data_IF_531709619934
#
_entry.id   IF_531709619934
#
_cell.length_a   1.000
_cell.length_b   1.000
_cell.length_c   1.000
_cell.angle_alpha   90.00
_cell.angle_beta   90.00
_cell.angle_gamma   90.00
#
_symmetry.space_group_name_H-M   'P 1'
#
loop_
_entity.id
_entity.type
_entity.pdbx_description
1 polymer ?
#
# COMPACT_ATOMS: atom_id res chain seq x y z
N UNK A 1 15.09 49.10 17.43
CA UNK A 1 15.02 48.21 15.79
C UNK A 1 14.33 47.23 15.42
N UNK A 2 13.58 47.25 14.86
CA UNK A 2 12.11 46.59 14.55
C UNK A 2 12.97 46.47 13.15
N UNK A 3 12.81 44.49 12.93
CA UNK A 3 13.20 43.74 11.88
C UNK A 3 12.12 43.79 10.86
N UNK A 4 12.37 44.67 9.93
CA UNK A 4 11.40 44.34 8.57
C UNK A 4 11.47 43.23 7.64
N UNK A 5 11.32 41.80 7.57
CA UNK A 5 11.83 41.08 6.77
C UNK A 5 11.28 41.43 5.22
N UNK A 6 11.87 41.89 4.51
CA UNK A 6 11.29 41.99 3.14
C UNK A 6 11.50 40.36 2.45
N UNK A 7 10.59 39.17 2.76
CA UNK A 7 10.47 38.49 1.88
C UNK A 7 10.29 38.36 0.33
N UNK A 8 11.21 38.82 -0.48
CA UNK A 8 11.11 39.56 -1.92
C UNK A 8 11.03 37.91 -3.12
N UNK A 9 10.92 36.94 -2.08
CA UNK A 9 10.45 35.96 -2.76
C UNK A 9 8.93 35.02 -2.42
N UNK A 10 7.93 36.31 -2.28
CA UNK A 10 6.71 35.34 -2.56
C UNK A 10 5.89 35.33 -3.79
N UNK A 11 6.72 34.40 -4.39
CA UNK A 11 6.05 33.79 -5.65
C UNK A 11 4.24 33.70 -5.13
N UNK A 12 3.77 35.13 -5.72
CA UNK A 12 2.01 35.36 -5.65
C UNK A 12 1.58 34.65 -6.79
N UNK A 13 2.42 34.08 -7.51
CA UNK A 13 1.31 32.86 -8.81
C UNK A 13 2.17 31.78 -8.42
N UNK A 14 1.36 30.90 -8.00
CA UNK A 14 1.26 29.23 -8.18
C UNK A 14 1.56 29.00 -9.80
N UNK A 15 3.00 28.67 -9.67
CA UNK A 15 3.37 28.42 -11.29
C UNK A 15 3.18 26.49 -11.13
N UNK A 16 1.70 26.23 -12.25
CA UNK A 16 1.16 25.26 -12.76
C UNK A 16 1.90 23.96 -12.68
N UNK A 17 3.78 24.17 -12.93
CA UNK A 17 4.60 23.45 -12.97
C UNK A 17 4.84 22.25 -11.54
N UNK A 18 4.87 23.60 -10.78
CA UNK A 18 5.21 23.27 -8.89
C UNK A 18 3.55 22.60 -8.45
N UNK A 19 2.73 22.64 -9.30
CA UNK A 19 1.26 21.91 -8.73
C UNK A 19 1.81 20.15 -9.45
N UNK A 20 2.05 20.19 -10.60
CA UNK A 20 2.51 18.94 -11.17
C UNK A 20 3.57 18.66 -10.73
N UNK A 21 4.40 18.75 -10.33
CA UNK A 21 5.44 18.10 -9.49
C UNK A 21 4.64 17.76 -8.03
N UNK A 22 4.17 18.38 -7.52
CA UNK A 22 3.70 18.42 -6.18
C UNK A 22 2.50 16.78 -6.00
N UNK A 23 1.98 17.21 -7.54
CA UNK A 23 1.14 15.69 -7.61
C UNK A 23 1.84 14.81 -7.68
N UNK A 24 2.81 14.49 -8.42
CA UNK A 24 3.57 13.76 -9.02
C UNK A 24 4.38 12.94 -8.03
N UNK A 25 4.55 13.77 -7.05
CA UNK A 25 5.36 13.59 -5.36
C UNK A 25 4.24 12.62 -5.07
N UNK A 26 3.05 13.17 -4.67
CA UNK A 26 1.74 12.72 -3.94
C UNK A 26 1.77 10.93 -4.35
N UNK A 27 1.40 11.13 -5.91
CA UNK A 27 0.88 9.44 -6.05
C UNK A 27 2.15 8.54 -6.19
N UNK A 28 3.09 9.19 -6.39
CA UNK A 28 5.05 8.08 -5.96
C UNK A 28 4.95 7.75 -4.30
N UNK A 29 5.26 9.00 -3.26
CA UNK A 29 3.85 8.33 -2.28
C UNK A 29 3.17 7.20 -1.78
N UNK A 30 2.02 7.60 -2.86
CA UNK A 30 0.99 6.73 -2.30
C UNK A 30 0.72 5.05 -3.52
N UNK A 31 1.64 5.07 -3.75
CA UNK A 31 2.50 3.88 -4.75
C UNK A 31 3.42 3.00 -3.81
N UNK A 32 4.09 4.03 -2.94
CA UNK A 32 5.09 3.24 -2.24
C UNK A 32 4.41 2.07 -0.81
N UNK A 33 3.28 3.72 -0.77
CA UNK A 33 2.89 3.20 0.83
C UNK A 33 1.78 1.70 0.85
N UNK A 34 1.22 1.82 -0.93
CA UNK A 34 0.02 0.71 -1.20
C UNK A 34 1.00 -0.52 -1.28
N UNK A 35 2.42 -0.48 -1.80
CA UNK A 35 3.11 -1.23 -1.81
C UNK A 35 3.54 -2.16 -0.34
N UNK A 36 4.32 -1.31 0.30
CA UNK A 36 4.64 -1.46 1.57
C UNK A 36 3.38 -2.02 2.80
N UNK A 37 2.23 -1.62 2.38
CA UNK A 37 1.09 -2.46 3.05
C UNK A 37 1.09 -4.23 2.22
N UNK A 38 0.29 -4.06 0.91
CA UNK A 38 0.98 -5.33 0.18
C UNK A 38 1.71 -6.32 0.73
N UNK A 39 3.01 -5.88 0.91
CA UNK A 39 4.35 -6.41 1.19
C UNK A 39 4.58 -7.07 3.09
N UNK A 40 3.84 -5.86 3.94
CA UNK A 40 3.59 -6.26 5.21
C UNK A 40 2.59 -7.23 5.47
N UNK A 41 1.91 -7.10 4.95
CA UNK A 41 0.65 -7.85 4.69
C UNK A 41 0.68 -9.73 4.63
N UNK A 42 1.37 -9.42 3.33
CA UNK A 42 1.88 -11.16 2.94
C UNK A 42 3.12 -11.65 3.88
N UNK A 43 3.82 -10.53 4.57
CA UNK A 43 4.77 -10.90 5.73
C UNK A 43 3.82 -11.64 6.47
N UNK A 44 2.43 -10.67 6.88
CA UNK A 44 1.75 -10.58 8.32
C UNK A 44 1.20 -12.64 8.46
N UNK A 45 0.47 -12.20 7.71
CA UNK A 45 -0.36 -13.92 7.25
C UNK A 45 0.70 -14.94 7.13
N UNK A 46 2.07 -14.36 6.36
CA UNK A 46 2.56 -15.94 6.21
C UNK A 46 3.48 -16.73 7.14
N UNK A 47 3.71 -15.48 8.50
CA UNK A 47 4.45 -15.82 9.29
C UNK A 47 4.17 -16.72 10.63
N UNK A 48 2.86 -16.74 10.44
CA UNK A 48 2.25 -18.12 11.22
C UNK A 48 1.04 -18.87 10.62
N UNK A 49 1.40 -20.42 10.99
CA UNK A 49 0.25 -21.17 9.99
C UNK A 49 -1.08 -20.98 10.27
N UNK A 50 -1.24 -20.36 12.11
CA UNK A 50 -2.81 -20.42 12.39
C UNK A 50 -3.47 -19.12 11.33
N UNK A 51 -2.52 -17.93 11.32
CA UNK A 51 -3.13 -17.03 10.35
C UNK A 51 -3.24 -17.29 8.81
N UNK A 52 -2.33 -18.44 8.21
CA UNK A 52 -2.52 -18.83 6.98
C UNK A 52 -3.74 -19.49 6.54
N UNK A 53 -4.05 -20.28 7.36
CA UNK A 53 -4.72 -21.48 7.42
C UNK A 53 -6.32 -20.49 8.02
N UNK A 54 -6.26 -19.70 8.77
CA UNK A 54 -7.32 -18.39 9.12
C UNK A 54 -7.47 -17.87 7.57
N UNK A 55 -6.88 -17.22 7.09
CA UNK A 55 -6.61 -16.56 5.67
C UNK A 55 -7.33 -17.83 4.83
N UNK A 56 -6.96 -18.75 4.45
CA UNK A 56 -7.37 -19.70 3.85
C UNK A 56 -8.65 -20.08 4.02
N UNK A 57 -9.43 -20.20 5.14
CA UNK A 57 -10.64 -20.74 5.15
C UNK A 57 -11.81 -19.08 5.07
N UNK A 58 -10.95 -18.28 4.73
CA UNK A 58 -12.19 -17.24 4.51
C UNK A 58 -12.30 -17.15 2.59
N UNK A 59 -11.32 -17.94 2.01
CA UNK A 59 -11.82 -18.16 0.86
C UNK A 59 -13.08 -19.21 0.45
N UNK A 60 -14.41 -18.51 -0.53
CA UNK A 60 -15.33 -19.39 -0.48
C UNK A 60 -14.76 -20.83 -1.34
N UNK A 61 -14.07 -20.60 -2.70
CA UNK A 61 -13.91 -21.62 -3.50
C UNK A 61 -12.51 -21.95 -3.75
N UNK A 62 -11.89 -23.44 -4.30
CA UNK A 62 -11.12 -23.94 -4.61
C UNK A 62 -10.07 -23.09 -6.28
N UNK A 63 -9.39 -23.41 -6.37
CA UNK A 63 -8.36 -23.52 -5.40
C UNK A 63 -7.52 -22.07 -4.76
N UNK A 64 -7.52 -22.31 -3.33
CA UNK A 64 -7.43 -21.27 -1.98
C UNK A 64 -5.63 -20.66 -2.16
N UNK A 65 -6.06 -19.53 -2.53
CA UNK A 65 -4.78 -19.19 -2.75
C UNK A 65 -4.15 -18.29 -1.31
N UNK A 66 -2.38 -18.02 -0.51
CA UNK A 66 -2.32 -17.30 -0.10
C UNK A 66 -1.24 -16.07 -0.93
N UNK A 67 -1.38 -14.82 -0.18
CA UNK A 67 -0.24 -13.91 -0.63
C UNK A 67 1.16 -14.42 -0.19
N UNK A 68 1.68 -13.70 -1.53
CA UNK A 68 3.27 -14.27 -1.87
C UNK A 68 3.89 -12.95 -1.71
N UNK A 69 5.22 -13.16 -1.27
CA UNK A 69 6.47 -12.13 -0.99
C UNK A 69 6.57 -11.97 -1.76
N UNK A 70 7.66 -10.46 -2.19
CA UNK A 70 8.80 -10.29 -3.38
C UNK A 70 9.70 -10.70 -2.68
N UNK A 71 10.53 -10.96 -3.79
CA UNK A 71 11.83 -11.27 -3.37
C UNK A 71 12.92 -10.25 -4.35
N UNK A 72 13.98 -10.04 -2.94
CA UNK A 72 15.13 -9.09 -4.03
C UNK A 72 15.99 -9.81 -5.18
N UNK A 73 15.83 -11.08 -5.25
CA UNK A 73 16.50 -11.73 -6.40
C UNK A 73 15.91 -12.35 -7.59
N UNK A 74 14.57 -11.75 -7.95
CA UNK A 74 13.61 -12.10 -8.68
C UNK A 74 13.40 -10.67 -9.13
N UNK A 75 13.20 -10.76 -10.64
CA UNK A 75 13.02 -9.75 -10.98
C UNK A 75 11.55 -9.00 -11.06
N UNK A 76 10.42 -10.05 -11.53
CA UNK A 76 9.13 -10.06 -11.38
C UNK A 76 8.34 -10.41 -10.01
N UNK A 77 9.12 -10.50 -8.54
CA UNK A 77 8.35 -10.94 -7.57
C UNK A 77 7.41 -9.64 -7.53
N UNK A 78 7.68 -8.79 -7.34
CA UNK A 78 7.11 -7.70 -7.25
C UNK A 78 5.39 -7.59 -7.83
N UNK A 79 5.97 -7.79 -9.76
CA UNK A 79 4.73 -7.86 -10.09
C UNK A 79 3.68 -9.27 -9.68
N UNK A 80 4.57 -10.32 -9.67
CA UNK A 80 3.44 -11.37 -8.79
C UNK A 80 3.27 -11.21 -7.93
N UNK A 81 3.54 -10.59 -6.99
CA UNK A 81 3.08 -10.07 -5.30
C UNK A 81 1.99 -9.41 -5.61
N UNK A 82 1.77 -8.35 -6.36
CA UNK A 82 0.48 -7.20 -6.65
C UNK A 82 -0.79 -7.99 -7.69
N UNK A 83 -0.30 -8.72 -8.43
CA UNK A 83 -1.03 -9.85 -9.28
C UNK A 83 -2.02 -10.47 -8.29
N UNK A 84 -1.09 -11.14 -7.11
CA UNK A 84 -1.86 -12.10 -6.17
C UNK A 84 -2.57 -11.11 -5.55
N UNK A 85 -2.24 -10.08 -4.86
CA UNK A 85 -2.90 -9.23 -3.87
C UNK A 85 -4.26 -8.67 -4.89
N UNK A 86 -3.92 -8.90 -5.71
CA UNK A 86 -5.81 -7.96 -6.07
C UNK A 86 -6.45 -9.46 -6.94
N UNK A 87 -6.10 -10.36 -7.08
CA UNK A 87 -6.70 -11.48 -6.65
C UNK A 87 -7.48 -11.67 -5.52
N UNK A 88 -6.68 -11.31 -4.54
CA UNK A 88 -7.29 -11.93 -3.33
C UNK A 88 -7.69 -10.43 -2.73
N UNK A 89 -8.10 -9.44 -3.28
CA UNK A 89 -8.72 -8.15 -2.52
C UNK A 89 -9.99 -8.24 -1.55
N UNK A 90 -11.05 -8.99 -2.48
CA UNK A 90 -12.27 -9.29 -1.53
C UNK A 90 -11.63 -9.43 -0.22
N UNK A 91 -10.70 -10.88 -0.30
CA UNK A 91 -9.92 -11.67 0.95
C UNK A 91 -9.45 -10.94 1.72
N UNK A 92 -8.50 -10.09 1.03
CA UNK A 92 -8.19 -8.86 2.17
C UNK A 92 -8.49 -7.92 3.02
N UNK A 93 -9.64 -7.33 2.14
CA UNK A 93 -10.33 -6.43 2.98
C UNK A 93 -11.42 -7.08 3.77
N UNK A 94 -11.95 -8.67 4.14
CA UNK A 94 -12.52 -9.23 4.48
C UNK A 94 -11.81 -9.81 5.83
N UNK A 95 -10.20 -9.86 5.67
CA UNK A 95 -9.44 -10.41 6.71
C UNK A 95 -8.65 -9.11 7.69
N UNK A 96 -8.88 -7.99 6.67
CA UNK A 96 -8.70 -6.93 7.77
C UNK A 96 -9.59 -6.42 8.68
N UNK A 97 -11.07 -6.42 8.12
CA UNK A 97 -12.22 -5.70 8.93
C UNK A 97 -12.19 -7.25 9.95
N UNK A 98 -12.22 -8.80 9.73
CA UNK A 98 -12.15 -9.75 11.02
C UNK A 98 -11.33 -9.87 11.76
N UNK A 99 -10.10 -9.50 12.00
CA UNK A 99 -9.06 -9.45 12.75
C UNK A 99 -8.72 -7.63 13.23
N UNK A 100 -9.06 -7.02 13.18
CA UNK A 100 -8.80 -5.61 13.76
C UNK A 100 -7.88 -5.41 13.33
N UNK A 101 -7.10 -5.52 11.58
CA UNK A 101 -5.89 -4.71 11.36
C UNK A 101 -6.15 -3.61 10.58
N UNK A 102 -7.12 -2.74 10.39
CA UNK A 102 -7.54 -1.73 9.56
C UNK A 102 -6.54 -1.07 8.99
N UNK A 103 -4.86 -0.60 9.42
CA UNK A 103 -3.66 -0.26 8.35
C UNK A 103 -3.58 -1.20 7.41
N UNK A 104 -4.17 -2.17 7.37
CA UNK A 104 -3.54 -3.38 5.91
C UNK A 104 -4.63 -2.88 4.71
N UNK A 105 -5.91 -2.64 5.15
CA UNK A 105 -7.07 -2.12 4.27
C UNK A 105 -6.34 -1.51 3.21
N UNK A 106 -6.86 -2.06 1.99
CA UNK A 106 -6.24 -1.44 0.35
C UNK A 106 -7.45 -0.18 0.08
N UNK A 107 -8.09 0.11 0.87
CA UNK A 107 -9.46 1.01 0.65
C UNK A 107 -9.47 1.43 1.94
N UNK A 108 -9.49 2.85 2.43
CA UNK A 108 -9.63 3.26 3.10
C UNK A 108 -11.33 3.52 3.68
N UNK A 109 -12.93 3.63 4.40
CA UNK A 109 -13.78 3.37 4.14
C UNK A 109 -14.04 4.99 4.28
#
# INVERSE_FOLDING_TARGET
MKASPKNDNAELEWKEDHVRILRAQQQKREIADTLNKVRSFAIYINASPQRRDAFYNLQPDEPKLVPIQDARTRWNSTYLMLRRAKRLQAIFDTSCSQYVQPHFALHPE
#
